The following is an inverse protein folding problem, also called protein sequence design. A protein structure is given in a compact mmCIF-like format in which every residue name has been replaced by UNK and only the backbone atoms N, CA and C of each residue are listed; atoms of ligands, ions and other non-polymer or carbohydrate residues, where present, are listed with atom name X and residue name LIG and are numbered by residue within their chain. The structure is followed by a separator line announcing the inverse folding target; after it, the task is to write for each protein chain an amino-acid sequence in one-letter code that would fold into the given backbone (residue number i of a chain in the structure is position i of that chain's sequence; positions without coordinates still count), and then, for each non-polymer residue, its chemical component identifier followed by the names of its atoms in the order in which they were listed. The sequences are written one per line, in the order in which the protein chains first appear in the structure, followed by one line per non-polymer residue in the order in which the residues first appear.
data_IF_881806824086
#
_entry.id   IF_881806824086
#
_cell.length_a   1.000
_cell.length_b   1.000
_cell.length_c   1.000
_cell.angle_alpha   90.00
_cell.angle_beta   90.00
_cell.angle_gamma   90.00
#
_symmetry.space_group_name_H-M   'P 1'
#
loop_
_entity.id
_entity.type
_entity.pdbx_description
1 polymer ?
#
# COMPACT_ATOMS: atom_id res chain seq x y z
N UNK A 1 -14.08 16.11 -13.38
CA UNK A 1 -13.90 14.39 -13.03
C UNK A 1 -12.81 14.31 -14.11
N UNK A 2 -11.39 14.21 -13.33
CA UNK A 2 -10.13 13.82 -13.96
C UNK A 2 -9.44 13.00 -13.22
N UNK A 3 -9.81 12.53 -11.96
CA UNK A 3 -8.92 11.50 -10.92
C UNK A 3 -8.80 10.50 -11.69
N UNK A 4 -9.51 9.78 -12.34
CA UNK A 4 -9.71 8.28 -12.63
C UNK A 4 -9.11 7.90 -13.66
N UNK A 5 -8.33 8.65 -14.46
CA UNK A 5 -7.58 8.41 -15.67
C UNK A 5 -6.44 7.75 -15.38
N UNK A 6 -5.10 7.91 -14.11
CA UNK A 6 -4.35 7.16 -14.20
C UNK A 6 -3.59 5.70 -13.23
N UNK A 7 -4.87 5.50 -13.02
CA UNK A 7 -4.97 3.87 -13.02
C UNK A 7 -4.69 3.32 -14.19
N UNK A 8 -6.12 3.75 -14.73
CA UNK A 8 -5.90 2.87 -16.38
C UNK A 8 -4.89 2.96 -17.28
N UNK A 9 -4.61 4.00 -17.42
CA UNK A 9 -2.70 4.29 -18.08
C UNK A 9 -1.97 3.71 -17.53
N UNK A 10 -1.67 3.54 -16.86
CA UNK A 10 -0.79 2.62 -15.85
C UNK A 10 -0.91 1.32 -16.10
N UNK A 11 -2.12 0.86 -16.29
CA UNK A 11 -3.05 -0.54 -16.21
C UNK A 11 -2.42 -0.91 -17.80
N UNK A 12 -2.83 0.06 -18.67
CA UNK A 12 -2.42 -0.28 -19.72
C UNK A 12 -1.14 -0.37 -20.55
N UNK A 13 -0.58 0.83 -19.63
CA UNK A 13 1.48 0.96 -19.74
C UNK A 13 1.86 -0.47 -19.48
N UNK A 14 1.59 -0.84 -18.11
CA UNK A 14 2.24 -2.02 -17.59
C UNK A 14 1.71 -3.84 -17.58
N UNK A 15 0.67 -3.27 -18.64
CA UNK A 15 0.09 -4.97 -18.85
C UNK A 15 -1.18 -5.54 -17.50
N UNK A 16 -0.81 -4.19 -16.69
CA UNK A 16 -1.88 -5.01 -16.01
C UNK A 16 -1.55 -5.37 -14.56
N UNK A 17 0.45 -5.53 -14.74
CA UNK A 17 0.91 -5.86 -12.95
C UNK A 17 0.99 -4.48 -12.95
N UNK A 18 0.99 -4.38 -11.31
CA UNK A 18 1.43 -2.83 -10.72
C UNK A 18 2.23 -3.09 -9.54
N UNK A 19 3.26 -2.48 -9.25
CA UNK A 19 4.20 -2.96 -7.77
C UNK A 19 4.60 -1.52 -7.48
N UNK A 20 3.88 -1.23 -6.26
CA UNK A 20 3.74 0.15 -5.85
C UNK A 20 4.46 0.32 -4.67
N UNK A 21 5.99 0.58 -4.63
CA UNK A 21 7.08 0.94 -3.74
C UNK A 21 6.96 2.40 -2.94
N UNK A 22 6.51 2.55 -1.69
CA UNK A 22 6.41 3.69 -1.09
C UNK A 22 7.33 3.88 -0.49
N UNK A 23 7.83 5.03 -0.65
CA UNK A 23 9.53 5.70 0.03
C UNK A 23 9.30 7.07 0.26
N UNK A 24 9.95 7.31 1.56
CA UNK A 24 10.29 8.52 1.86
C UNK A 24 10.42 8.69 3.84
N UNK A 25 10.41 9.67 4.23
CA UNK A 25 10.58 9.79 5.66
C UNK A 25 10.38 9.08 6.71
N UNK A 26 10.69 8.85 7.79
CA UNK A 26 10.28 8.62 9.06
C UNK A 26 9.06 9.22 8.85
N UNK A 27 8.04 8.62 9.64
CA UNK A 27 6.86 9.62 10.09
C UNK A 27 5.74 10.61 9.47
N UNK A 28 6.27 10.12 7.94
CA UNK A 28 5.88 10.91 6.54
C UNK A 28 4.31 10.79 6.69
N UNK A 29 3.78 9.68 7.29
CA UNK A 29 2.46 8.80 6.67
C UNK A 29 2.35 8.01 5.83
N UNK A 30 3.73 7.27 5.42
CA UNK A 30 3.56 5.95 4.78
C UNK A 30 2.98 4.98 5.12
N UNK A 31 3.12 4.32 6.34
CA UNK A 31 2.47 3.08 7.03
C UNK A 31 0.49 3.70 6.48
N UNK A 32 0.64 4.87 7.32
CA UNK A 32 -0.82 5.50 7.18
C UNK A 32 -1.22 5.54 5.44
N UNK A 33 -1.13 5.88 4.75
CA UNK A 33 -0.97 5.85 2.98
C UNK A 33 -1.38 4.28 2.76
N UNK A 34 -0.46 3.37 3.29
CA UNK A 34 -0.68 2.11 2.92
C UNK A 34 -1.64 1.60 3.39
N UNK A 35 -1.76 1.37 4.59
CA UNK A 35 -3.49 1.05 5.23
C UNK A 35 -4.72 1.39 4.58
N UNK A 36 -4.41 2.52 4.33
CA UNK A 36 -5.67 3.32 3.87
C UNK A 36 -6.20 2.82 2.43
N UNK A 37 -4.78 2.65 1.48
CA UNK A 37 -5.00 2.22 0.18
C UNK A 37 -5.42 0.50 -0.05
N UNK A 38 -4.94 0.31 0.90
CA UNK A 38 -5.10 -1.42 1.15
C UNK A 38 -6.86 -1.64 1.61
N UNK A 39 -7.25 -0.49 2.66
CA UNK A 39 -8.88 -0.41 3.23
C UNK A 39 -10.09 -0.50 2.20
N UNK A 40 -9.27 0.65 1.50
CA UNK A 40 -10.50 1.16 0.40
C UNK A 40 -10.43 0.70 -0.77
N UNK A 41 -9.18 0.01 -1.51
CA UNK A 41 -8.90 -0.38 -2.94
C UNK A 41 -8.76 -1.27 -2.83
N UNK A 42 -8.12 -2.48 -2.23
CA UNK A 42 -7.71 -3.67 -2.45
C UNK A 42 -8.54 -4.58 -1.28
N UNK A 43 -8.63 -4.42 -0.32
CA UNK A 43 -9.57 -5.65 1.26
C UNK A 43 -10.87 -5.60 0.16
N UNK A 44 -11.70 -4.53 -0.08
CA UNK A 44 -13.22 -4.80 -0.90
C UNK A 44 -13.02 -6.28 -2.08
N UNK A 45 -11.79 -5.84 -2.58
CA UNK A 45 -11.99 -6.88 -4.04
C UNK A 45 -11.63 -8.35 -3.82
N UNK A 46 -10.96 -8.06 -2.65
CA UNK A 46 -10.72 -9.72 -2.00
C UNK A 46 -12.02 -10.84 -2.08
N UNK A 47 -12.42 -11.49 -2.82
CA UNK A 47 -13.64 -12.69 -2.88
C UNK A 47 -13.52 -13.65 -1.98
N UNK A 48 -12.42 -14.08 -1.50
CA UNK A 48 -12.05 -15.16 -0.47
C UNK A 48 -11.89 -14.63 0.64
N UNK A 49 -13.05 -14.78 1.74
CA UNK A 49 -12.89 -14.22 2.96
C UNK A 49 -11.67 -14.65 4.11
N UNK A 50 -10.74 -16.06 4.06
CA UNK A 50 -9.78 -15.87 4.96
C UNK A 50 -8.92 -15.34 3.94
N UNK A 51 -8.76 -14.65 2.61
CA UNK A 51 -7.31 -14.44 2.18
C UNK A 51 -7.80 -12.93 2.46
N UNK A 52 -9.17 -12.65 2.78
CA UNK A 52 -9.23 -10.83 2.85
C UNK A 52 -8.93 -10.65 4.62
N UNK A 53 -9.13 -11.49 5.36
CA UNK A 53 -8.67 -12.03 7.46
C UNK A 53 -7.39 -11.52 7.16
N UNK A 54 -6.78 -12.31 6.15
CA UNK A 54 -5.10 -12.48 6.26
C UNK A 54 -4.80 -10.93 5.92
N UNK A 55 -4.91 -10.69 4.72
CA UNK A 55 -5.02 -9.18 4.22
C UNK A 55 -5.15 -8.21 5.36
N UNK A 56 -6.23 -8.08 6.20
CA UNK A 56 -6.36 -7.46 7.45
C UNK A 56 -4.96 -7.37 8.90
N UNK A 57 -4.91 -8.76 9.03
CA UNK A 57 -3.86 -8.75 10.03
C UNK A 57 -2.34 -9.10 9.44
N UNK A 58 -2.19 -8.45 7.81
CA UNK A 58 -0.78 -8.55 7.43
C UNK A 58 -0.46 -6.81 7.25
N UNK A 59 -1.59 -5.79 7.40
CA UNK A 59 -1.12 -4.22 7.75
C UNK A 59 -0.70 -3.66 8.11
N UNK A 60 -0.20 -2.45 8.27
CA UNK A 60 1.15 -2.44 8.78
C UNK A 60 0.31 -1.62 9.96
N UNK A 61 0.79 -1.97 11.29
CA UNK A 61 0.61 -1.25 12.67
C UNK A 61 1.17 -0.01 12.48
N UNK A 62 -0.43 0.81 12.69
CA UNK A 62 0.20 2.43 12.12
C UNK A 62 0.43 2.65 13.88
N UNK A 63 1.41 2.31 14.64
CA UNK A 63 2.06 3.07 15.86
C UNK A 63 1.82 4.59 16.17
N UNK A 64 1.01 4.89 17.00
CA UNK A 64 1.70 6.12 17.64
C UNK A 64 2.40 6.62 18.47
N UNK A 65 3.14 5.45 18.77
CA UNK A 65 4.55 5.45 19.38
C UNK A 65 5.51 5.88 18.56
N UNK A 66 6.60 6.85 19.52
CA UNK A 66 7.68 7.58 18.93
C UNK A 66 8.68 6.41 18.46
N UNK A 67 8.45 4.98 18.30
CA UNK A 67 9.46 3.88 17.68
C UNK A 67 9.45 3.75 16.67
N UNK A 68 10.25 3.70 15.88
CA UNK A 68 10.38 3.29 14.60
C UNK A 68 10.20 1.49 14.16
N UNK A 69 8.74 1.22 13.97
CA UNK A 69 8.60 -0.85 14.03
C UNK A 69 9.06 -0.82 12.73
N UNK A 70 9.42 -0.28 11.66
CA UNK A 70 9.40 -0.67 10.22
C UNK A 70 10.87 -1.13 10.15
N UNK A 71 11.82 -2.47 10.29
CA UNK A 71 13.16 -2.88 10.26
C UNK A 71 12.77 -3.75 8.65
N UNK A 72 12.32 -3.94 8.55
CA UNK A 72 12.35 -4.70 7.08
C UNK A 72 11.27 -4.77 6.41
N UNK A 73 11.43 -4.55 4.78
CA UNK A 73 10.13 -3.90 4.11
C UNK A 73 9.80 -5.56 3.78
N UNK A 74 8.44 -5.23 3.58
CA UNK A 74 7.21 -6.09 3.72
C UNK A 74 6.56 -6.06 2.57
N UNK A 75 5.84 -6.99 1.93
CA UNK A 75 5.02 -6.81 0.88
C UNK A 75 3.48 -6.86 1.83
N UNK A 76 3.04 -5.91 1.02
CA UNK A 76 1.30 -6.04 1.70
C UNK A 76 0.30 -5.98 0.57
N UNK A 77 -0.59 -6.76 -0.07
CA UNK A 77 -0.59 -8.14 0.73
C UNK A 77 0.83 -8.87 0.06
N UNK A 78 0.82 -10.19 0.80
CA UNK A 78 2.11 -11.20 0.10
C UNK A 78 1.72 -11.83 -0.93
N UNK A 79 0.70 -12.24 -1.28
CA UNK A 79 -0.01 -12.33 -2.75
C UNK A 79 -0.43 -11.18 -3.32
N UNK A 80 -0.28 -10.80 -4.67
CA UNK A 80 -0.93 -10.09 -5.30
C UNK A 80 -2.78 -10.13 -5.43
N UNK A 81 -3.12 -8.86 -5.14
CA UNK A 81 -4.35 -8.97 -5.37
C UNK A 81 -5.09 -8.52 -6.64
N UNK A 82 -5.87 -9.09 -7.30
CA UNK A 82 -6.42 -8.22 -8.57
C UNK A 82 -7.64 -7.54 -8.25
N UNK A 83 -7.43 -5.98 -8.57
CA UNK A 83 -8.63 -5.42 -8.52
C UNK A 83 -8.61 -4.77 -10.14
N UNK A 84 -10.29 -4.50 -10.17
CA UNK A 84 -10.82 -3.60 -11.68
C UNK A 84 -10.93 -2.32 -11.42
N UNK A 85 -10.42 -1.72 -12.02
CA UNK A 85 -10.82 -0.08 -12.25
C UNK A 85 -11.90 0.22 -12.69
N UNK A 86 -12.88 1.25 -12.45
CA UNK A 86 -14.30 1.83 -12.61
C UNK A 86 -14.43 1.67 -14.19
N UNK A 87 -13.20 1.46 -15.00
CA UNK A 87 -13.39 1.33 -16.35
C UNK A 87 -13.32 0.07 -16.71
N UNK A 88 -13.14 -1.26 -16.25
CA UNK A 88 -13.08 -2.64 -16.25
C UNK A 88 -11.42 -3.07 -16.40
N UNK A 89 -10.48 -2.26 -16.11
CA UNK A 89 -9.47 -2.79 -16.29
C UNK A 89 -8.57 -3.78 -14.77
N UNK A 90 -8.45 -4.79 -15.21
CA UNK A 90 -7.71 -5.75 -14.27
C UNK A 90 -6.50 -5.14 -13.88
N UNK A 91 -6.50 -5.04 -12.68
CA UNK A 91 -4.92 -4.56 -12.04
C UNK A 91 -3.99 -5.58 -10.61
N UNK A 92 -3.02 -6.42 -10.78
CA UNK A 92 -2.43 -6.77 -9.46
C UNK A 92 -2.09 -6.02 -8.63
N UNK A 93 -2.01 -5.69 -7.83
CA UNK A 93 -1.34 -4.92 -6.89
C UNK A 93 -0.95 -5.53 -5.58
N UNK A 94 0.57 -5.17 -5.55
CA UNK A 94 1.50 -5.43 -3.99
C UNK A 94 1.88 -4.05 -3.66
N UNK A 95 1.88 -3.45 -2.68
CA UNK A 95 2.65 -3.04 -1.90
C UNK A 95 3.76 -3.45 -1.28
N UNK A 96 5.18 -2.30 -1.69
CA UNK A 96 6.02 -2.14 -0.74
C UNK A 96 5.95 -1.08 0.41
N UNK A 97 6.34 -1.38 1.81
CA UNK A 97 6.40 -0.72 2.99
C UNK A 97 8.02 -0.60 3.16
N UNK A 98 8.55 0.49 3.05
CA UNK A 98 9.94 0.75 2.45
C UNK A 98 10.60 1.11 4.06
N UNK A 99 11.46 0.79 4.55
CA UNK A 99 12.28 1.32 5.91
C UNK A 99 12.85 3.03 5.48
N UNK A 100 12.11 3.84 6.31
CA UNK A 100 11.83 5.29 5.91
C UNK A 100 13.29 5.59 6.33
N UNK A 101 13.86 6.83 5.27
CA UNK A 101 15.32 6.90 5.99
C UNK A 101 15.17 8.22 7.32
N UNK A 102 15.81 8.52 8.10
CA UNK A 102 16.15 9.96 8.71
C UNK A 102 16.10 10.62 7.95
N UNK A 103 15.35 12.08 8.24
CA UNK A 103 16.34 13.26 8.04
C UNK A 103 15.90 14.30 9.52
N UNK A 104 17.23 15.00 8.94
CA UNK A 104 17.11 16.35 9.93
C UNK A 104 15.75 16.93 9.95
N UNK A 105 14.93 17.11 11.45
CA UNK A 105 13.57 17.60 11.83
C UNK A 105 12.23 16.47 11.60
N UNK A 106 12.83 15.10 11.68
CA UNK A 106 11.34 13.93 11.24
C UNK A 106 11.49 14.19 13.05
N UNK A 107 9.84 14.33 13.45
CA UNK A 107 9.22 14.35 14.11
C UNK A 107 9.65 13.11 14.89
N UNK A 108 10.07 12.59 16.14
CA UNK A 108 10.79 11.56 16.47
C UNK A 108 12.51 10.90 16.28
N UNK A 109 12.94 11.42 16.17
CA UNK A 109 14.21 11.37 16.26
C UNK A 109 14.77 12.23 17.45
N UNK A 110 14.88 11.16 18.85
CA UNK A 110 15.68 11.79 19.93
C UNK A 110 15.76 10.41 20.93
#
# INVERSE_FOLDING_TARGET
MEGNNILNDIAERTGGDIYLGVVGPVRTGKSTFIKRFMELMIIPNIKDLYDRERAKDELPQSGAGKTITTTEPKFVPNEAVEITTTNGISLKVRLIDCVGYAVQGALGYE
#
